data_IF_888573837615
#
_entry.id   IF_888573837615
#
_cell.length_a   1.000
_cell.length_b   1.000
_cell.length_c   1.000
_cell.angle_alpha   90.00
_cell.angle_beta   90.00
_cell.angle_gamma   90.00
#
_symmetry.space_group_name_H-M   'P 1'
#
loop_
_entity.id
_entity.type
_entity.pdbx_description
1 polymer ?
#
# COMPACT_ATOMS: atom_id res chain seq x y z
N UNK A 1 10.78 -15.12 -7.98
CA UNK A 1 10.12 -15.44 -6.74
C UNK A 1 8.48 -14.84 -7.51
N UNK A 2 6.91 -15.73 -8.05
CA UNK A 2 6.15 -14.88 -9.01
C UNK A 2 5.30 -14.06 -7.73
N UNK A 3 5.64 -12.91 -7.99
CA UNK A 3 4.37 -11.88 -6.50
C UNK A 3 3.31 -12.10 -7.61
N UNK A 4 2.08 -12.21 -6.42
CA UNK A 4 0.73 -12.39 -6.86
C UNK A 4 0.36 -10.99 -7.18
N UNK A 5 -0.08 -10.87 -8.64
CA UNK A 5 -0.50 -9.52 -8.81
C UNK A 5 -2.10 -9.47 -8.89
N UNK A 6 -2.51 -8.81 -8.54
CA UNK A 6 -4.02 -8.59 -8.62
C UNK A 6 -4.39 -8.78 -9.99
N UNK A 7 -6.01 -9.18 -10.06
CA UNK A 7 -6.36 -8.92 -11.35
C UNK A 7 -6.81 -7.46 -11.79
N UNK A 8 -6.55 -7.27 -13.24
CA UNK A 8 -6.73 -6.28 -13.74
C UNK A 8 -8.06 -5.24 -12.93
N UNK A 9 -9.39 -5.84 -13.19
CA UNK A 9 -10.44 -5.40 -12.44
C UNK A 9 -10.34 -5.17 -10.86
N UNK A 10 -10.06 -6.10 -10.21
CA UNK A 10 -9.27 -5.91 -9.00
C UNK A 10 -8.31 -4.65 -8.68
N UNK A 11 -7.40 -4.37 -9.72
CA UNK A 11 -6.88 -3.40 -9.44
C UNK A 11 -7.57 -2.13 -10.25
N UNK A 12 -8.00 -1.62 -10.40
CA UNK A 12 -9.45 -0.71 -10.89
C UNK A 12 -10.08 -0.56 -9.98
N UNK A 13 -10.73 -1.15 -9.04
CA UNK A 13 -11.28 -1.06 -8.00
C UNK A 13 -10.42 -0.38 -6.88
N UNK A 14 -9.17 -0.94 -6.75
CA UNK A 14 -8.15 -0.37 -5.88
C UNK A 14 -7.73 0.88 -5.98
N UNK A 15 -7.55 0.97 -7.48
CA UNK A 15 -7.06 2.75 -7.58
C UNK A 15 -8.58 3.79 -7.66
N UNK A 16 -9.93 3.15 -8.07
CA UNK A 16 -10.62 4.06 -7.61
C UNK A 16 -10.71 4.16 -6.08
N UNK A 17 -10.76 3.53 -4.77
CA UNK A 17 -10.71 3.36 -3.34
C UNK A 17 -9.60 3.93 -2.89
N UNK A 18 -8.28 4.44 -3.71
CA UNK A 18 -7.25 4.83 -3.32
C UNK A 18 -7.18 6.34 -3.50
N UNK A 19 -8.06 6.74 -4.88
CA UNK A 19 -8.16 8.01 -5.35
C UNK A 19 -9.16 8.93 -4.38
N UNK A 20 -9.90 8.05 -4.19
CA UNK A 20 -11.22 8.67 -2.97
C UNK A 20 -10.57 9.25 -1.77
N UNK A 21 -9.27 8.59 -1.33
CA UNK A 21 -8.47 8.60 -0.18
C UNK A 21 -7.41 9.72 -0.65
N UNK A 22 -7.80 10.09 -1.65
CA UNK A 22 -6.22 11.16 -2.14
C UNK A 22 -4.72 10.23 -2.03
N UNK A 23 -4.94 9.10 -2.85
CA UNK A 23 -3.66 8.19 -2.48
C UNK A 23 -3.78 7.15 -3.64
N UNK A 24 -2.48 6.69 -4.26
CA UNK A 24 -2.54 5.65 -5.29
C UNK A 24 -2.54 3.89 -4.73
N UNK A 25 -2.27 3.41 -5.43
CA UNK A 25 -2.35 2.02 -5.44
C UNK A 25 -0.38 1.32 -5.55
N UNK A 26 0.10 1.08 -4.36
CA UNK A 26 2.14 1.29 -4.41
C UNK A 26 1.47 -0.11 -5.90
N UNK A 27 3.49 -0.12 -5.96
CA UNK A 27 3.32 -1.00 -7.33
C UNK A 27 3.39 -2.28 -6.93
N UNK A 28 3.68 -2.46 -5.18
CA UNK A 28 3.95 -4.13 -4.72
C UNK A 28 4.39 -3.61 -3.59
N UNK A 29 3.22 -4.65 -2.50
CA UNK A 29 2.91 -4.24 -1.00
C UNK A 29 3.06 -6.28 -0.50
N UNK A 30 4.17 -6.17 0.50
CA UNK A 30 3.79 -7.44 1.23
C UNK A 30 3.81 -7.53 2.71
N UNK A 31 2.51 -7.74 3.09
CA UNK A 31 1.89 -7.90 4.33
C UNK A 31 1.88 -9.17 5.41
N UNK A 32 3.61 -8.05 6.58
CA UNK A 32 3.65 -9.45 7.74
C UNK A 32 2.71 -9.19 8.51
N UNK A 33 2.68 -9.72 9.74
CA UNK A 33 2.06 -9.98 11.17
C UNK A 33 2.33 -8.37 11.91
N UNK A 34 3.42 -7.50 11.51
CA UNK A 34 3.24 -6.36 12.45
C UNK A 34 4.21 -5.58 11.36
N UNK A 35 4.12 -5.55 10.17
CA UNK A 35 4.77 -4.57 9.38
C UNK A 35 4.57 -5.18 7.86
N UNK A 36 4.40 -4.12 7.26
CA UNK A 36 4.22 -4.24 5.44
C UNK A 36 5.83 -3.38 4.84
N UNK A 37 6.04 -4.24 3.67
CA UNK A 37 6.90 -4.30 3.01
C UNK A 37 6.31 -3.15 1.59
N UNK A 38 6.56 -1.86 1.15
CA UNK A 38 5.56 -1.65 0.33
C UNK A 38 7.21 -0.68 -1.02
N UNK A 39 6.15 -0.87 -2.14
CA UNK A 39 7.25 -0.24 -3.00
C UNK A 39 6.19 0.96 -3.74
N UNK A 40 6.85 2.16 -3.68
CA UNK A 40 6.00 3.23 -4.00
C UNK A 40 5.33 3.42 -5.75
N UNK A 41 3.80 3.61 -5.79
CA UNK A 41 3.84 3.49 -7.00
C UNK A 41 3.93 4.72 -7.97
N UNK A 42 4.57 5.70 -7.29
CA UNK A 42 5.54 7.33 -8.38
C UNK A 42 6.64 6.39 -8.82
N UNK A 43 7.38 6.36 -7.67
CA UNK A 43 8.77 5.93 -7.63
C UNK A 43 9.77 4.84 -8.02
N UNK A 44 8.63 4.16 -7.46
CA UNK A 44 9.26 1.98 -7.51
C UNK A 44 10.44 1.89 -6.07
N UNK A 45 10.53 3.07 -4.91
CA UNK A 45 11.09 3.09 -4.00
C UNK A 45 10.47 1.82 -3.00
N UNK A 46 11.15 1.18 -2.33
CA UNK A 46 10.84 0.13 -1.51
C UNK A 46 11.00 0.64 -0.07
N UNK A 47 9.84 0.95 0.81
CA UNK A 47 10.26 1.06 1.64
C UNK A 47 9.18 0.61 3.31
N UNK A 48 9.68 0.10 4.63
CA UNK A 48 8.91 -0.42 5.46
C UNK A 48 8.24 0.43 6.39
N UNK A 49 6.93 -0.14 7.05
CA UNK A 49 6.21 0.41 7.98
C UNK A 49 5.81 -0.19 8.98
N UNK A 50 5.22 0.09 9.99
CA UNK A 50 4.84 -0.71 11.30
C UNK A 50 2.84 -0.80 10.91
N UNK A 51 2.30 -1.77 10.56
CA UNK A 51 0.69 -1.66 10.72
C UNK A 51 0.66 -1.48 12.09
N UNK A 52 -0.50 -0.53 12.60
CA UNK A 52 -1.16 -0.21 13.20
C UNK A 52 -2.30 -0.76 13.68
N UNK A 53 -2.16 -1.85 14.99
CA UNK A 53 -3.31 -2.40 15.33
C UNK A 53 -4.76 -1.55 14.94
N UNK A 54 -6.18 -2.30 14.84
CA UNK A 54 -7.14 -1.44 14.51
C UNK A 54 -7.22 -0.22 13.09
N UNK A 55 -6.01 -0.43 12.15
CA UNK A 55 -6.20 0.54 11.52
C UNK A 55 -6.79 -0.48 10.18
N UNK A 56 -7.89 -0.29 9.58
CA UNK A 56 -8.29 -0.40 8.31
C UNK A 56 -7.85 0.25 7.04
N UNK A 57 -7.11 -0.64 6.51
CA UNK A 57 -6.71 0.38 4.75
C UNK A 57 -5.66 2.04 4.94
N UNK A 58 -4.47 1.29 5.63
CA UNK A 58 -3.66 2.61 5.93
C UNK A 58 -2.82 2.93 4.80
N UNK A 59 -3.06 3.97 4.96
CA UNK A 59 -2.06 5.30 3.76
C UNK A 59 -0.66 5.39 4.43
N UNK A 60 0.35 5.35 3.25
CA UNK A 60 1.67 5.34 4.09
C UNK A 60 2.15 6.04 2.96
N UNK A 61 2.83 7.42 3.60
CA UNK A 61 3.71 8.15 2.67
C UNK A 61 5.29 7.82 2.47
N UNK A 62 5.53 7.83 0.94
CA UNK A 62 6.63 7.53 0.58
C UNK A 62 7.55 8.63 1.57
N UNK A 63 9.14 7.92 2.00
CA UNK A 63 9.83 8.25 2.72
C UNK A 63 10.39 9.17 2.11
N UNK A 64 10.74 8.87 0.12
CA UNK A 64 11.45 9.63 -0.36
C UNK A 64 10.81 11.44 -0.01
N UNK A 65 11.72 12.28 -0.09
CA UNK A 65 11.43 14.05 -0.17
C UNK A 65 11.35 14.32 -1.32
N UNK A 66 11.88 13.87 -1.91
CA UNK A 66 11.54 13.79 -3.37
C UNK A 66 10.06 14.09 -4.27
N UNK A 67 9.66 12.67 -3.55
CA UNK A 67 8.44 11.53 -3.89
C UNK A 67 7.28 12.38 -3.21
N UNK A 68 6.99 11.80 -1.60
CA UNK A 68 6.17 12.30 -0.86
C UNK A 68 4.70 11.33 -1.00
N UNK A 69 4.79 10.63 -2.21
CA UNK A 69 3.53 9.92 -2.59
C UNK A 69 2.61 9.76 -1.61
N UNK A 70 1.77 8.85 -1.60
CA UNK A 70 0.78 8.72 -0.55
C UNK A 70 0.10 7.42 -0.50
N UNK A 71 0.95 6.10 -0.21
CA UNK A 71 0.60 4.83 -0.86
C UNK A 71 -0.43 4.42 0.10
N UNK A 72 -1.73 3.87 -0.43
CA UNK A 72 -2.91 3.40 -0.25
C UNK A 72 -2.70 1.72 0.13
N UNK A 73 -3.08 1.29 1.09
CA UNK A 73 -3.22 -0.06 1.11
C UNK A 73 -4.43 -0.77 1.48
N UNK A 74 -4.90 -1.88 0.40
CA UNK A 74 -6.16 -2.49 0.73
C UNK A 74 -6.47 -3.48 1.54
N UNK A 75 -5.65 -3.41 2.75
CA UNK A 75 -5.44 -4.28 3.61
C UNK A 75 -6.02 -4.21 5.13
N UNK A 76 -6.97 -4.96 5.71
CA UNK A 76 -8.01 -5.13 7.08
C UNK A 76 -6.46 -5.61 8.19
N UNK A 77 -6.30 -5.04 9.22
CA UNK A 77 -5.02 -5.20 9.95
C UNK A 77 -6.08 -5.51 10.97
N UNK A 78 -6.15 -6.94 11.24
CA UNK A 78 -6.76 -7.29 12.81
C UNK A 78 -5.87 -8.00 13.60
N UNK A 79 -6.08 -8.10 14.96
CA UNK A 79 -4.80 -8.64 15.71
C UNK A 79 -5.01 -10.59 16.20
N UNK A 80 -5.60 -10.86 15.16
CA UNK A 80 -6.55 -12.36 15.71
C UNK A 80 -4.97 -13.01 15.94
#
# INVERSE_FOLDING_TARGET
MNRPRPTPQKLAEWQARAAAKNAIVPEYFEVFPNRVIIECGRCGREFRRNLVPNIDEPVFVCPDKSCKARNWLPVRYDLR
#
